data_IF_178715197790
#
_entry.id   IF_178715197790
#
_cell.length_a   1.000
_cell.length_b   1.000
_cell.length_c   1.000
_cell.angle_alpha   90.00
_cell.angle_beta   90.00
_cell.angle_gamma   90.00
#
_symmetry.space_group_name_H-M   'P 1'
#
loop_
_entity.id
_entity.type
_entity.pdbx_description
1 polymer ?
#
# COMPACT_ATOMS: atom_id res chain seq x y z
N UNK A 1 -25.51 -22.37 7.10
CA UNK A 1 -24.75 -21.54 6.94
C UNK A 1 -24.41 -20.52 8.32
N UNK A 2 -23.60 -21.01 9.43
CA UNK A 2 -23.39 -20.35 10.44
C UNK A 2 -22.77 -19.02 10.57
N UNK A 3 -23.12 -17.63 10.94
CA UNK A 3 -22.82 -16.47 10.79
C UNK A 3 -21.99 -16.55 12.31
N UNK A 4 -20.24 -17.11 11.76
CA UNK A 4 -19.88 -16.61 12.93
C UNK A 4 -19.32 -15.30 12.98
N UNK A 5 -19.90 -14.64 14.01
CA UNK A 5 -19.22 -13.03 13.92
C UNK A 5 -17.57 -13.36 14.34
N UNK A 6 -16.75 -12.57 13.47
CA UNK A 6 -15.13 -12.50 13.69
C UNK A 6 -15.47 -12.56 15.41
N UNK A 7 -13.91 -12.87 16.38
CA UNK A 7 -13.78 -12.27 17.72
C UNK A 7 -13.83 -11.06 18.12
N UNK A 8 -14.07 -10.37 18.71
CA UNK A 8 -13.69 -9.02 19.32
C UNK A 8 -12.53 -8.28 19.31
N UNK A 9 -11.60 -9.04 19.21
CA UNK A 9 -10.14 -8.80 18.78
C UNK A 9 -9.52 -10.08 18.54
N UNK A 10 -8.50 -10.02 17.28
CA UNK A 10 -8.00 -11.19 16.78
C UNK A 10 -6.21 -10.43 17.36
N UNK A 11 -5.10 -11.38 16.87
CA UNK A 11 -3.60 -11.19 17.15
C UNK A 11 -3.54 -11.42 15.46
N UNK A 12 -2.22 -11.25 14.77
CA UNK A 12 -2.45 -11.04 13.26
C UNK A 12 -2.05 -12.60 13.02
N UNK A 13 -1.62 -13.81 13.21
CA UNK A 13 -1.79 -14.73 13.09
C UNK A 13 -3.02 -15.34 13.25
N UNK A 14 -3.90 -15.18 13.97
CA UNK A 14 -5.11 -15.78 14.00
C UNK A 14 -6.09 -14.93 13.08
N UNK A 15 -5.42 -14.31 12.72
CA UNK A 15 -6.42 -13.08 11.34
C UNK A 15 -6.10 -13.78 9.68
N UNK A 16 -4.49 -13.88 10.10
CA UNK A 16 -3.94 -14.82 8.81
C UNK A 16 -4.27 -16.10 8.75
N UNK A 17 -4.81 -16.72 9.96
CA UNK A 17 -5.63 -17.97 9.38
C UNK A 17 -6.97 -17.86 9.12
N UNK A 18 -8.24 -16.89 10.10
CA UNK A 18 -9.23 -16.59 9.74
C UNK A 18 -9.50 -15.78 8.25
N UNK A 19 -8.54 -15.23 7.62
CA UNK A 19 -8.84 -14.47 6.08
C UNK A 19 -8.91 -15.96 4.98
N UNK A 20 -8.12 -16.79 5.33
CA UNK A 20 -8.29 -17.79 4.52
C UNK A 20 -9.33 -18.43 4.24
N UNK A 21 -10.05 -18.46 2.32
CA UNK A 21 -10.91 -19.42 2.27
C UNK A 21 -12.26 -18.62 2.58
N UNK A 22 -12.04 -17.07 2.54
CA UNK A 22 -13.35 -16.62 3.06
C UNK A 22 -13.63 -15.63 1.68
N UNK A 23 -15.06 -15.39 1.78
CA UNK A 23 -14.94 -14.56 0.45
C UNK A 23 -15.02 -12.99 1.12
N UNK A 24 -14.82 -12.26 -0.10
CA UNK A 24 -14.83 -10.67 0.61
C UNK A 24 -13.17 -10.08 1.10
N UNK A 25 -12.50 -9.25 1.02
CA UNK A 25 -11.13 -8.43 1.41
C UNK A 25 -11.38 -8.08 3.02
N UNK A 26 -10.79 -8.26 3.62
CA UNK A 26 -10.51 -7.76 4.77
C UNK A 26 -9.23 -7.45 5.00
N UNK A 27 -8.52 -6.33 6.02
CA UNK A 27 -8.05 -5.83 6.85
C UNK A 27 -7.92 -6.10 8.70
N UNK A 28 -7.08 -5.87 9.42
CA UNK A 28 -7.11 -5.87 10.60
C UNK A 28 -6.34 -4.49 11.11
N UNK A 29 -6.96 -3.93 11.74
CA UNK A 29 -6.66 -2.96 12.14
C UNK A 29 -6.71 -2.86 13.93
N UNK A 30 -6.20 -2.77 14.96
CA UNK A 30 -6.01 -2.35 15.99
C UNK A 30 -7.14 -3.94 16.48
N UNK A 31 -6.15 -4.97 16.09
CA UNK A 31 -6.72 -6.34 16.57
C UNK A 31 -8.28 -6.38 16.01
N UNK A 32 -8.87 -5.35 15.38
CA UNK A 32 -10.49 -5.48 14.61
C UNK A 32 -10.46 -5.89 13.15
N UNK A 33 -11.43 -6.74 12.56
CA UNK A 33 -11.93 -7.07 11.30
C UNK A 33 -12.05 -6.12 10.96
N UNK A 34 -11.62 -5.28 9.37
CA UNK A 34 -12.53 -4.74 8.48
C UNK A 34 -13.02 -5.06 7.63
N UNK A 35 -14.23 -4.73 6.51
CA UNK A 35 -14.09 -5.71 5.24
C UNK A 35 -13.31 -4.18 4.88
N UNK A 36 -12.82 -4.57 3.28
CA UNK A 36 -12.40 -3.84 2.40
C UNK A 36 -13.58 -3.35 1.08
N UNK A 37 -13.93 -1.99 0.82
CA UNK A 37 -14.73 -2.03 -0.59
C UNK A 37 -14.00 -2.37 -1.74
N UNK A 38 -14.45 -2.66 -2.73
CA UNK A 38 -14.11 -2.77 -4.29
C UNK A 38 -13.62 -0.94 -4.84
N UNK A 39 -12.38 -1.08 -5.24
CA UNK A 39 -12.14 -0.01 -6.34
C UNK A 39 -12.62 0.39 -7.36
N UNK A 40 -12.45 1.54 -7.74
CA UNK A 40 -13.18 2.23 -9.01
C UNK A 40 -12.37 1.79 -10.05
N UNK A 41 -13.02 2.13 -11.75
CA UNK A 41 -12.28 1.85 -12.93
C UNK A 41 -10.97 2.63 -12.64
N UNK A 42 -10.89 3.82 -12.39
CA UNK A 42 -10.15 4.95 -11.92
C UNK A 42 -8.97 4.50 -11.17
N UNK A 43 -9.04 4.00 -9.93
CA UNK A 43 -8.45 3.21 -8.79
C UNK A 43 -7.51 2.10 -9.67
N UNK A 44 -8.27 1.18 -10.17
CA UNK A 44 -7.36 0.11 -11.29
C UNK A 44 -6.61 0.38 -11.83
N UNK A 45 -7.44 2.00 -12.67
CA UNK A 45 -6.10 2.28 -13.66
C UNK A 45 -4.65 2.75 -13.27
N UNK A 46 -4.71 3.67 -12.08
CA UNK A 46 -3.80 4.05 -11.11
C UNK A 46 -2.78 2.96 -10.82
N UNK A 47 -3.32 1.84 -9.99
CA UNK A 47 -2.78 0.85 -10.00
C UNK A 47 -1.59 0.20 -10.40
N UNK A 48 -2.64 -0.13 -12.04
CA UNK A 48 -2.28 -1.18 -12.70
C UNK A 48 -0.74 -0.13 -13.59
N UNK A 49 -1.35 0.86 -13.53
CA UNK A 49 0.31 1.74 -14.26
C UNK A 49 1.42 2.21 -13.60
N UNK A 50 1.00 2.15 -12.18
CA UNK A 50 1.90 2.29 -10.71
C UNK A 50 3.17 0.83 -11.10
N UNK A 51 1.98 -0.02 -11.45
CA UNK A 51 2.50 -1.92 -11.32
C UNK A 51 3.89 -1.68 -12.02
N UNK A 52 3.21 -1.43 -13.55
CA UNK A 52 3.72 -1.63 -14.99
C UNK A 52 5.30 -1.13 -14.94
N UNK A 53 4.96 0.42 -14.38
CA UNK A 53 6.05 0.90 -14.25
C UNK A 53 7.19 0.77 -13.01
N UNK A 54 6.77 0.59 -11.93
CA UNK A 54 7.52 -0.03 -10.63
C UNK A 54 8.34 -1.68 -11.75
N UNK A 55 7.47 -2.31 -12.07
CA UNK A 55 8.17 -3.52 -12.63
C UNK A 55 9.28 -3.58 -13.94
N UNK A 56 9.13 -2.38 -14.79
CA UNK A 56 9.94 -2.20 -15.66
C UNK A 56 11.36 -1.02 -15.32
N UNK A 57 11.04 -0.52 -14.00
CA UNK A 57 12.92 0.06 -13.35
C UNK A 57 13.20 -0.51 -12.54
N UNK A 58 12.15 -1.54 -11.49
CA UNK A 58 13.10 -2.85 -11.04
C UNK A 58 13.82 -3.57 -11.11
N UNK A 59 15.07 -3.92 -10.28
CA UNK A 59 15.47 -5.45 -10.79
C UNK A 59 14.28 -5.96 -10.08
N UNK A 60 14.41 -7.02 -10.68
CA UNK A 60 13.14 -8.46 -11.04
C UNK A 60 13.95 -9.57 -9.83
N UNK A 61 15.37 -9.63 -10.27
CA UNK A 61 16.28 -10.51 -9.30
C UNK A 61 15.98 -10.04 -7.61
N UNK A 62 15.91 -8.56 -7.65
CA UNK A 62 16.25 -8.52 -6.49
C UNK A 62 14.47 -8.00 -5.44
N UNK A 63 13.60 -7.62 -6.23
CA UNK A 63 12.74 -6.75 -5.98
C UNK A 63 11.53 -7.27 -6.55
N UNK A 64 10.29 -7.92 -4.94
CA UNK A 64 9.38 -7.84 -5.80
C UNK A 64 8.36 -7.07 -5.80
N UNK A 65 7.44 -6.79 -7.09
CA UNK A 65 6.53 -5.90 -6.96
C UNK A 65 5.03 -6.53 -6.73
N UNK A 66 4.53 -6.02 -5.48
CA UNK A 66 2.90 -6.94 -5.36
C UNK A 66 2.05 -6.38 -5.34
N UNK A 67 0.67 -6.54 -5.76
CA UNK A 67 -0.44 -5.51 -5.65
C UNK A 67 -1.39 -6.54 -4.42
N UNK A 68 -2.06 -5.77 -3.67
CA UNK A 68 -3.22 -6.05 -2.79
C UNK A 68 -2.63 -6.93 -1.72
N UNK A 69 -1.25 -6.74 -1.45
CA UNK A 69 -0.41 -8.15 -0.67
C UNK A 69 -0.39 -7.86 1.06
N UNK A 70 -0.43 -8.31 1.83
CA UNK A 70 -0.73 -8.32 2.92
C UNK A 70 0.83 -7.70 3.69
N UNK A 71 1.05 -6.71 4.69
CA UNK A 71 1.89 -6.01 5.36
C UNK A 71 1.33 -6.78 6.98
N UNK A 72 2.47 -7.18 7.79
CA UNK A 72 2.69 -7.12 9.29
C UNK A 72 3.02 -5.91 9.69
N UNK A 73 1.95 -5.12 10.10
CA UNK A 73 2.65 -3.63 10.53
C UNK A 73 3.22 -3.83 12.36
N UNK A 74 2.20 -4.07 13.08
CA UNK A 74 2.02 -4.09 14.21
C UNK A 74 1.23 -5.13 14.81
N UNK A 75 1.53 -5.75 16.18
CA UNK A 75 0.67 -6.37 16.90
C UNK A 75 -0.71 -6.13 16.56
N UNK A 76 -1.77 -7.02 16.22
CA UNK A 76 -3.08 -6.77 15.75
C UNK A 76 -3.36 -5.66 14.78
N UNK A 77 -2.25 -5.69 13.91
CA UNK A 77 -2.59 -4.70 12.85
C UNK A 77 -1.81 -5.00 11.56
N UNK A 78 -2.37 -5.85 10.69
CA UNK A 78 -1.98 -6.75 8.84
C UNK A 78 -2.98 -5.28 7.85
N UNK A 79 -2.24 -4.85 7.07
CA UNK A 79 -2.91 -4.18 6.34
C UNK A 79 -2.72 -4.49 4.79
N UNK A 80 -3.82 -4.29 4.06
CA UNK A 80 -3.40 -4.96 2.85
C UNK A 80 -2.99 -3.42 1.80
N UNK A 81 -2.05 -3.46 1.11
CA UNK A 81 -1.50 -2.30 0.58
C UNK A 81 -2.15 -2.42 -1.20
N UNK A 82 -2.22 -1.31 -2.11
CA UNK A 82 -3.00 -1.50 -3.18
C UNK A 82 -1.24 -1.76 -3.84
N UNK A 83 -0.11 -1.48 -3.74
CA UNK A 83 1.24 -1.83 -4.04
C UNK A 83 2.31 -1.77 -2.58
N UNK A 84 2.99 -3.08 -2.89
CA UNK A 84 4.26 -3.03 -2.36
C UNK A 84 5.40 -3.82 -2.79
N UNK A 85 6.12 -3.36 -3.09
CA UNK A 85 7.58 -3.70 -2.88
C UNK A 85 8.57 -4.01 -1.60
N UNK A 86 8.78 -5.45 -1.74
CA UNK A 86 9.27 -6.38 -0.89
C UNK A 86 11.00 -6.68 -1.39
N UNK A 87 11.57 -7.18 -0.87
CA UNK A 87 12.75 -8.17 -0.94
C UNK A 87 12.22 -9.61 -1.75
N UNK A 88 13.05 -10.15 -2.82
CA UNK A 88 12.38 -11.16 -3.27
C UNK A 88 13.44 -12.13 -2.00
N UNK A 89 12.83 -12.76 -2.20
CA UNK A 89 13.18 -14.63 -1.24
C UNK A 89 12.59 -14.97 0.30
N UNK A 90 11.25 -13.89 0.04
CA UNK A 90 10.04 -14.59 0.89
C UNK A 90 9.66 -16.49 0.33
N UNK A 91 8.99 -17.03 1.13
CA UNK A 91 8.12 -18.22 0.69
C UNK A 91 7.12 -17.33 0.02
N UNK A 92 6.93 -18.63 -0.96
CA UNK A 92 5.39 -18.33 -2.17
C UNK A 92 4.29 -18.32 -0.93
N UNK A 93 4.09 -19.04 -0.26
CA UNK A 93 2.98 -19.05 0.58
C UNK A 93 2.95 -18.14 1.73
N UNK A 94 3.92 -16.98 1.72
CA UNK A 94 3.93 -16.35 2.75
C UNK A 94 2.72 -15.30 1.92
N UNK A 95 1.84 -14.37 3.27
CA UNK A 95 0.67 -14.15 3.33
C UNK A 95 1.15 -12.64 3.51
N UNK A 96 1.88 -11.95 4.12
CA UNK A 96 2.82 -10.97 4.39
C UNK A 96 4.00 -10.67 3.51
N UNK A 97 4.34 -9.28 3.55
CA UNK A 97 5.50 -8.74 3.17
C UNK A 97 6.66 -8.88 4.12
N UNK A 98 7.86 -8.91 4.64
CA UNK A 98 8.60 -9.48 4.99
C UNK A 98 9.27 -8.02 5.50
N UNK A 99 9.67 -7.66 4.73
CA UNK A 99 10.17 -5.79 4.79
C UNK A 99 10.36 -5.21 3.53
N UNK A 100 9.38 -4.50 3.49
CA UNK A 100 8.44 -4.16 2.24
C UNK A 100 9.65 -2.87 2.74
N UNK A 101 9.83 -2.00 1.55
CA UNK A 101 11.26 -1.08 1.19
C UNK A 101 10.12 0.01 0.89
N UNK A 102 8.85 -0.16 -0.09
CA UNK A 102 8.00 0.92 -0.61
C UNK A 102 6.73 0.47 -0.31
N UNK A 103 5.48 0.95 -0.05
CA UNK A 103 4.49 0.88 -0.04
C UNK A 103 3.11 1.87 -0.53
N UNK A 104 2.25 1.62 -1.65
CA UNK A 104 2.24 2.79 -2.20
C UNK A 104 0.57 2.44 -2.06
N UNK A 105 -0.75 3.72 -1.79
CA UNK A 105 -1.90 3.72 -1.83
C UNK A 105 -2.38 4.76 -3.01
N UNK A 106 -4.06 4.04 -3.23
CA UNK A 106 -4.67 5.26 -4.25
C UNK A 106 -5.83 5.23 -3.58
N UNK A 107 -5.72 6.94 -3.28
CA UNK A 107 -6.93 7.28 -2.68
C UNK A 107 -8.31 6.62 -3.13
N UNK A 108 -9.51 6.74 -2.38
CA UNK A 108 -10.54 6.09 -2.74
C UNK A 108 -11.68 7.65 -2.03
N UNK A 109 -13.16 7.53 -1.93
CA UNK A 109 -13.95 8.41 -1.19
C UNK A 109 -13.97 7.84 -0.05
N UNK A 110 -14.00 6.79 0.14
CA UNK A 110 -13.62 5.66 1.57
C UNK A 110 -12.96 5.69 2.32
N UNK A 111 -11.66 5.60 1.49
CA UNK A 111 -10.53 5.67 2.11
C UNK A 111 -9.08 6.62 2.46
N UNK A 112 -9.27 7.80 1.56
CA UNK A 112 -8.87 9.07 1.86
C UNK A 112 -8.17 9.38 3.25
N UNK A 113 -8.81 9.17 4.18
CA UNK A 113 -9.03 9.69 5.69
C UNK A 113 -7.56 8.92 6.05
N UNK A 114 -8.02 7.05 5.96
CA UNK A 114 -7.22 6.17 6.80
C UNK A 114 -5.73 6.14 6.22
N UNK A 115 -5.64 6.36 4.54
CA UNK A 115 -4.60 6.55 3.84
C UNK A 115 -3.94 7.62 4.52
N UNK A 116 -4.26 8.46 4.43
CA UNK A 116 -3.37 9.57 4.68
C UNK A 116 -3.08 10.15 6.50
N UNK A 117 -3.79 9.07 7.41
CA UNK A 117 -3.85 8.98 8.60
C UNK A 117 -2.84 7.93 9.22
N UNK A 118 -3.73 7.54 9.90
CA UNK A 118 -3.70 6.06 10.35
C UNK A 118 -2.32 5.57 9.96
N UNK A 119 -3.05 4.46 8.11
CA UNK A 119 -1.71 3.84 7.40
C UNK A 119 -0.70 4.49 7.38
N UNK A 120 -0.46 5.83 6.96
CA UNK A 120 0.35 6.64 6.85
C UNK A 120 1.50 6.42 8.67
N UNK A 121 0.74 6.41 9.35
CA UNK A 121 1.66 6.44 10.54
C UNK A 121 2.10 5.01 11.26
N UNK A 122 1.15 4.00 10.59
CA UNK A 122 1.51 2.46 10.66
C UNK A 122 2.82 2.04 9.92
N UNK A 123 2.62 2.64 8.60
CA UNK A 123 3.61 2.38 7.75
C UNK A 123 5.34 2.83 8.27
N UNK A 124 4.71 4.17 8.72
CA UNK A 124 5.71 4.83 8.78
C UNK A 124 7.23 4.15 9.76
N UNK A 125 6.33 3.26 10.61
CA UNK A 125 6.96 2.66 11.77
C UNK A 125 8.00 1.05 11.24
N UNK A 126 7.36 0.83 10.26
CA UNK A 126 7.87 0.02 9.71
C UNK A 126 9.94 0.48 9.18
N UNK A 127 10.60 -0.13 10.23
CA UNK A 127 12.33 0.10 9.79
C UNK A 127 12.78 -0.39 8.44
N UNK A 128 12.51 -1.52 7.63
CA UNK A 128 12.27 -1.52 6.55
C UNK A 128 11.95 -0.31 5.42
N UNK A 129 11.32 0.09 5.51
CA UNK A 129 10.37 1.20 4.77
C UNK A 129 10.86 2.47 4.33
N UNK A 130 11.22 2.61 3.20
CA UNK A 130 12.24 3.65 2.47
C UNK A 130 10.94 4.89 1.59
N UNK A 131 9.75 4.30 1.55
CA UNK A 131 8.74 5.49 1.01
C UNK A 131 7.51 4.60 0.85
N UNK A 132 6.65 5.63 1.16
CA UNK A 132 5.28 5.93 1.74
C UNK A 132 4.74 6.61 0.28
N UNK A 133 4.01 5.94 -0.27
CA UNK A 133 3.49 6.93 -1.96
C UNK A 133 1.79 7.00 -1.90
N UNK A 134 1.68 8.10 -1.66
CA UNK A 134 -0.57 8.26 -1.94
C UNK A 134 -0.64 8.65 -3.16
N UNK A 135 -1.31 8.34 -3.88
CA UNK A 135 -1.94 8.95 -5.05
C UNK A 135 -3.65 9.08 -5.36
N UNK A 136 -3.80 10.33 -5.64
CA UNK A 136 -5.40 10.60 -6.10
C UNK A 136 -5.38 9.71 -7.25
N UNK A 137 -6.56 9.46 -7.51
CA UNK A 137 -7.41 8.61 -8.89
C UNK A 137 -7.80 9.93 -9.30
N UNK A 138 -8.45 10.96 -8.92
CA UNK A 138 -9.41 11.58 -10.05
C UNK A 138 -8.04 13.04 -10.03
N UNK A 139 -7.30 13.05 -10.05
CA UNK A 139 -6.54 14.45 -10.35
C UNK A 139 -5.20 13.99 -10.26
N UNK A 140 -4.08 14.01 -11.11
CA UNK A 140 -2.39 14.42 -11.01
C UNK A 140 -2.03 14.73 -9.83
N UNK A 141 -2.33 14.19 -8.84
CA UNK A 141 -1.49 14.61 -7.51
C UNK A 141 -1.30 13.45 -6.90
N UNK A 142 0.37 13.60 -5.84
CA UNK A 142 0.86 12.64 -5.12
C UNK A 142 1.38 13.35 -4.01
N UNK A 143 1.30 12.21 -2.79
CA UNK A 143 1.94 12.53 -1.68
C UNK A 143 2.87 11.70 -1.89
N UNK A 144 4.07 11.78 -0.77
CA UNK A 144 5.19 11.26 -0.48
C UNK A 144 6.03 11.32 0.45
N UNK A 145 6.23 10.63 0.98
CA UNK A 145 6.71 10.23 2.59
C UNK A 145 7.79 9.08 2.00
N UNK A 146 9.17 9.73 2.55
CA UNK A 146 10.48 9.32 2.41
C UNK A 146 11.41 9.22 3.30
N UNK A 147 11.81 8.56 3.55
CA UNK A 147 12.53 8.25 4.71
C UNK A 147 13.97 8.87 4.72
N UNK A 148 14.42 9.53 5.30
CA UNK A 148 15.95 10.59 5.11
C UNK A 148 16.93 9.58 6.03
N UNK A 149 18.36 9.74 5.33
CA UNK A 149 19.47 8.59 5.83
C UNK A 149 19.58 9.31 7.26
N UNK A 150 19.12 10.16 7.75
CA UNK A 150 19.43 10.64 9.52
C UNK A 150 18.47 10.45 10.56
N UNK A 151 17.65 10.86 9.85
CA UNK A 151 16.12 10.33 10.81
C UNK A 151 14.82 9.99 10.58
N UNK A 152 14.00 9.43 10.95
CA UNK A 152 12.25 9.38 10.44
C UNK A 152 12.04 11.13 10.68
N UNK A 153 11.81 11.59 9.79
CA UNK A 153 11.35 13.23 9.83
C UNK A 153 10.13 13.04 9.44
N UNK A 154 9.07 13.47 9.68
CA UNK A 154 7.73 13.93 8.81
C UNK A 154 7.99 14.22 7.83
N UNK A 155 7.56 13.97 6.58
CA UNK A 155 8.12 14.25 5.13
C UNK A 155 8.10 15.35 4.71
N UNK A 156 9.55 15.60 4.13
CA UNK A 156 9.41 16.52 3.39
C UNK A 156 8.69 16.27 1.56
N UNK A 157 7.39 16.69 1.40
CA UNK A 157 6.91 17.11 0.45
C UNK A 157 7.53 16.66 -0.73
N UNK A 158 7.87 16.47 -1.01
CA UNK A 158 8.85 16.22 -2.75
C UNK A 158 7.71 15.35 -3.22
N UNK A 159 7.45 16.54 -4.32
CA UNK A 159 6.66 15.51 -5.99
C UNK A 159 7.19 15.26 -6.90
N UNK A 160 7.31 13.29 -6.65
CA UNK A 160 7.86 13.01 -7.78
C UNK A 160 7.06 13.04 -9.25
N UNK A 161 8.07 13.64 -10.39
CA UNK A 161 7.12 13.66 -11.71
C UNK A 161 6.53 12.26 -12.17
N UNK A 162 4.89 12.41 -11.91
CA UNK A 162 4.06 11.56 -12.60
C UNK A 162 4.59 11.28 -14.27
N UNK A 163 4.87 9.85 -14.16
CA UNK A 163 4.74 9.91 -15.92
C UNK A 163 3.15 10.18 -16.29
N UNK A 164 3.93 11.00 -17.31
CA UNK A 164 2.58 11.42 -18.44
C UNK A 164 2.80 10.25 -19.51
N UNK A 165 1.27 9.60 -19.86
CA UNK A 165 1.07 9.03 -21.27
C UNK A 165 2.15 9.33 -22.08
N UNK A 166 2.28 8.36 -22.83
CA UNK A 166 3.27 8.90 -23.99
C UNK A 166 2.24 8.70 -25.13
N UNK A 167 1.32 9.53 -25.08
CA UNK A 167 0.69 9.90 -26.81
C UNK A 167 0.28 11.56 -26.39
N UNK A 168 1.08 12.80 -26.88
CA UNK A 168 0.60 13.97 -27.28
C UNK A 168 0.50 14.95 -26.29
N UNK A 169 1.26 15.14 -25.94
CA UNK A 169 1.56 16.75 -25.19
C UNK A 169 2.80 17.09 -24.96
N UNK A 170 3.61 17.96 -25.54
CA UNK A 170 4.89 18.43 -25.25
C UNK A 170 4.62 19.47 -24.32
N UNK A 171 4.29 19.49 -22.82
CA UNK A 171 4.78 20.18 -21.48
C UNK A 171 5.18 19.51 -20.45
N UNK A 172 6.47 19.66 -20.40
CA UNK A 172 6.87 19.34 -18.86
C UNK A 172 6.09 20.59 -17.82
N UNK A 173 5.48 19.92 -17.20
CA UNK A 173 5.02 20.35 -15.55
C UNK A 173 4.85 19.91 -14.33
N UNK A 174 6.27 20.36 -13.55
CA UNK A 174 6.63 19.76 -12.74
C UNK A 174 5.43 20.69 -11.56
N UNK A 175 4.47 19.23 -10.65
CA UNK A 175 3.48 20.11 -9.93
C UNK A 175 4.32 19.94 -8.67
N UNK A 176 4.64 21.03 -8.39
CA UNK A 176 4.56 21.80 -6.84
C UNK A 176 3.42 21.83 -5.84
N UNK A 177 3.06 21.06 -4.91
CA UNK A 177 1.88 21.30 -3.96
C UNK A 177 2.89 22.12 -2.98
#
# INVERSE_FOLDING_TARGET
MMNVQPPLQMDNATFLEWVQGREGRYELAGGRVVMMTGGTMGHGLVVGNLFEMLRARLDRTRWAVLTEFGIDVQPGTVRYADIVVDQRGARREALTAKAPVLVAEVLSPSTAKVDMGDKAAEYLQLSSLAAYLVFAQDEMKAWCYIRGADKPSLPDRRCLPVPTPRSAFRHSRSICL
#
